data_IF_136325538646
#
_entry.id   IF_136325538646
#
_cell.length_a   1.000
_cell.length_b   1.000
_cell.length_c   1.000
_cell.angle_alpha   90.00
_cell.angle_beta   90.00
_cell.angle_gamma   90.00
#
_symmetry.space_group_name_H-M   'P 1'
#
loop_
_entity.id
_entity.type
_entity.pdbx_description
1 polymer ?
#
# COMPACT_ATOMS: atom_id res chain seq x y z
N UNK A 1 22.38 36.58 36.85
CA UNK A 1 22.52 35.45 36.36
C UNK A 1 22.43 34.16 37.52
N UNK A 2 21.37 33.69 37.32
CA UNK A 2 21.06 32.90 37.88
C UNK A 2 19.76 31.73 37.01
N UNK A 3 20.16 30.66 36.22
CA UNK A 3 19.37 30.13 35.74
C UNK A 3 19.71 28.35 35.95
N UNK A 4 18.41 28.06 36.81
CA UNK A 4 18.05 26.51 37.09
C UNK A 4 18.40 25.75 35.83
N UNK A 5 19.24 24.93 36.30
CA UNK A 5 19.88 23.38 35.11
C UNK A 5 18.40 22.04 35.97
N UNK A 6 17.38 22.46 35.23
CA UNK A 6 16.52 21.67 35.31
C UNK A 6 17.39 20.00 34.75
N UNK A 7 17.47 19.23 35.48
CA UNK A 7 17.70 17.77 34.88
C UNK A 7 15.98 17.01 34.11
N UNK A 8 16.06 16.99 33.37
CA UNK A 8 14.92 16.27 32.18
C UNK A 8 15.10 14.67 32.72
N UNK A 9 14.51 14.07 33.73
CA UNK A 9 14.26 13.11 33.62
C UNK A 9 13.98 12.10 32.43
N UNK A 10 14.63 11.06 31.72
CA UNK A 10 13.73 10.69 30.36
C UNK A 10 12.73 9.72 30.71
N UNK A 11 11.79 10.26 30.97
CA UNK A 11 10.47 9.49 30.29
C UNK A 11 10.47 9.19 29.36
N UNK A 12 10.19 7.53 29.67
CA UNK A 12 10.05 6.85 28.09
C UNK A 12 8.55 7.63 27.26
N UNK A 13 8.92 8.31 26.03
CA UNK A 13 7.54 8.70 25.61
C UNK A 13 6.54 7.54 25.50
N UNK A 14 5.41 8.28 25.60
CA UNK A 14 3.90 7.32 25.74
C UNK A 14 3.89 6.52 23.67
N UNK A 15 4.21 5.37 24.01
CA UNK A 15 4.02 4.44 22.97
C UNK A 15 2.71 5.17 22.00
N UNK A 16 3.33 5.72 21.34
CA UNK A 16 2.16 6.47 20.17
C UNK A 16 1.68 5.01 19.75
N UNK A 17 0.29 5.31 19.64
CA UNK A 17 -0.71 3.93 18.86
C UNK A 17 -0.11 3.92 17.43
N UNK A 18 0.79 2.95 16.94
CA UNK A 18 1.84 3.20 15.70
C UNK A 18 0.35 2.98 14.90
N UNK A 19 0.27 3.55 13.96
CA UNK A 19 -1.16 3.57 13.29
C UNK A 19 -0.62 3.92 11.57
N UNK A 20 -0.75 3.30 10.54
CA UNK A 20 -0.96 2.89 9.16
C UNK A 20 -1.94 3.26 8.71
N UNK A 21 -2.15 4.27 8.00
CA UNK A 21 -3.30 4.28 6.80
C UNK A 21 -2.89 3.74 5.35
N UNK A 22 -3.99 2.73 4.77
CA UNK A 22 -3.15 2.08 3.92
C UNK A 22 -4.50 2.04 2.74
N UNK A 23 -4.23 2.46 1.68
CA UNK A 23 -5.47 2.64 0.72
C UNK A 23 -5.32 1.29 -0.29
N UNK A 24 -6.50 0.97 -0.39
CA UNK A 24 -6.38 -0.58 -1.15
C UNK A 24 -7.13 -0.54 -2.11
N UNK A 25 -6.66 -0.73 -3.44
CA UNK A 25 -7.54 -1.11 -4.63
C UNK A 25 -7.87 -2.46 -4.91
N UNK A 26 -7.02 -3.41 -4.53
CA UNK A 26 -7.29 -5.18 -4.41
C UNK A 26 -7.74 -5.61 -3.58
N UNK A 27 -9.02 -6.72 -4.21
CA UNK A 27 -10.59 -6.88 -3.66
C UNK A 27 -10.39 -7.35 -2.25
N UNK A 28 -10.98 -6.77 -1.37
CA UNK A 28 -11.00 -7.01 -0.09
C UNK A 28 -10.78 -8.40 0.70
N UNK A 29 -11.58 -8.84 0.22
CA UNK A 29 -11.29 -10.56 0.14
C UNK A 29 -10.10 -11.16 0.51
N UNK A 30 -9.03 -10.53 -0.39
CA UNK A 30 -7.64 -11.25 -0.42
C UNK A 30 -7.14 -9.79 0.82
N UNK A 31 -6.62 -8.75 0.62
CA UNK A 31 -5.89 -7.92 1.39
C UNK A 31 -6.53 -7.78 2.71
N UNK A 32 -7.47 -7.86 3.07
CA UNK A 32 -7.99 -7.72 4.82
C UNK A 32 -7.30 -8.94 5.75
N UNK A 33 -7.19 -9.94 4.81
CA UNK A 33 -6.66 -11.21 6.22
C UNK A 33 -5.26 -10.93 6.39
N UNK A 34 -4.36 -10.59 5.16
CA UNK A 34 -3.02 -9.69 5.31
C UNK A 34 -2.41 -8.86 6.19
N UNK A 35 -3.76 -7.90 6.00
CA UNK A 35 -3.47 -6.39 6.73
C UNK A 35 -3.88 -6.67 8.28
N UNK A 36 -4.64 -7.72 8.47
CA UNK A 36 -4.98 -8.17 9.66
C UNK A 36 -4.42 -8.97 10.34
N UNK A 37 -3.00 -10.01 9.29
CA UNK A 37 -2.15 -10.81 9.62
C UNK A 37 -0.99 -10.05 10.33
N UNK A 38 -0.60 -8.70 9.52
CA UNK A 38 0.44 -7.48 9.58
C UNK A 38 -0.27 -7.00 10.87
N UNK A 39 -1.44 -6.41 11.51
CA UNK A 39 -1.61 -5.83 12.47
C UNK A 39 -1.33 -7.04 13.43
N UNK A 40 -1.67 -7.95 13.77
CA UNK A 40 -1.32 -8.52 14.78
C UNK A 40 0.25 -9.52 15.06
N UNK A 41 0.75 -9.02 13.99
CA UNK A 41 2.42 -9.62 14.12
C UNK A 41 3.26 -8.45 14.52
N UNK A 42 2.99 -7.42 14.46
CA UNK A 42 3.82 -5.78 14.54
C UNK A 42 3.11 -4.89 15.49
N UNK A 43 2.01 -5.42 16.04
CA UNK A 43 1.19 -4.47 16.94
C UNK A 43 0.65 -3.05 16.62
N UNK A 44 1.04 -2.98 14.84
CA UNK A 44 0.72 -1.21 14.35
C UNK A 44 -0.86 -1.52 13.42
N UNK A 45 -1.66 -0.28 14.21
CA UNK A 45 -2.53 0.08 13.48
C UNK A 45 -3.07 -0.27 12.27
N UNK A 46 -4.00 -1.21 11.50
CA UNK A 46 -3.97 -0.73 10.15
C UNK A 46 -5.52 0.05 9.66
N UNK A 47 -5.42 1.49 9.86
CA UNK A 47 -6.57 1.85 8.91
C UNK A 47 -6.72 1.75 7.54
N UNK A 48 -7.42 0.39 6.77
CA UNK A 48 -7.57 0.26 5.16
C UNK A 48 -8.72 1.13 4.76
N UNK A 49 -8.51 1.60 3.60
CA UNK A 49 -9.22 2.45 3.15
C UNK A 49 -9.68 1.73 1.73
N UNK A 50 -10.58 1.11 1.21
CA UNK A 50 -10.67 -0.20 0.38
C UNK A 50 -11.85 1.06 -0.58
N UNK A 51 -11.71 0.69 -1.70
CA UNK A 51 -12.19 1.29 -3.48
C UNK A 51 -13.69 0.52 -2.88
N UNK A 52 -14.89 1.21 -3.67
CA UNK A 52 -15.99 0.30 -4.05
C UNK A 52 -15.53 -0.16 -5.29
N UNK A 53 -16.36 -1.06 -5.36
CA UNK A 53 -16.63 -1.56 -6.48
C UNK A 53 -16.86 -1.01 -7.79
N UNK A 54 -18.06 -0.10 -7.51
CA UNK A 54 -18.10 0.94 -8.93
C UNK A 54 -16.75 1.59 -9.19
N UNK A 55 -15.99 2.27 -8.45
CA UNK A 55 -14.96 3.04 -8.23
C UNK A 55 -13.35 2.26 -9.02
N UNK A 56 -13.32 0.96 -8.71
CA UNK A 56 -12.30 0.14 -8.75
C UNK A 56 -10.87 0.81 -9.65
N UNK A 57 -10.03 1.11 -8.77
CA UNK A 57 -8.44 1.85 -8.84
C UNK A 57 -8.52 2.95 -9.39
N UNK A 58 -10.13 3.34 -9.69
CA UNK A 58 -9.76 4.96 -10.21
C UNK A 58 -10.50 6.00 -9.01
N UNK A 59 -11.02 5.41 -8.15
CA UNK A 59 -11.33 6.17 -6.89
C UNK A 59 -10.12 6.27 -5.92
N UNK A 60 -9.40 5.76 -5.67
CA UNK A 60 -8.75 5.99 -4.41
C UNK A 60 -7.50 6.78 -5.08
N UNK A 61 -6.88 6.30 -6.34
CA UNK A 61 -5.50 6.92 -6.47
C UNK A 61 -5.82 8.21 -7.28
N UNK A 62 -7.19 8.72 -7.47
CA UNK A 62 -7.78 10.36 -8.07
C UNK A 62 -7.38 11.16 -6.98
N UNK A 63 -7.81 10.52 -5.50
CA UNK A 63 -7.59 11.18 -4.24
C UNK A 63 -6.52 11.54 -3.60
N UNK A 64 -5.40 9.78 -4.12
CA UNK A 64 -4.28 10.45 -3.57
C UNK A 64 -4.05 11.73 -5.04
N UNK A 65 -4.24 11.84 -5.70
CA UNK A 65 -3.78 12.95 -6.81
C UNK A 65 -3.94 14.35 -6.12
N UNK A 66 -5.39 14.53 -5.62
CA UNK A 66 -5.91 15.60 -5.00
C UNK A 66 -5.63 15.69 -3.57
N UNK A 67 -4.44 14.89 -2.67
CA UNK A 67 -4.44 14.38 -1.39
C UNK A 67 -2.74 15.21 -1.51
N UNK A 68 -2.28 15.26 -2.62
CA UNK A 68 -0.78 15.27 -3.08
C UNK A 68 -0.06 16.48 -2.00
N UNK A 69 -1.08 17.30 -1.84
CA UNK A 69 -0.44 18.63 -0.82
C UNK A 69 -0.14 18.36 0.37
N UNK A 70 -1.38 17.29 1.16
CA UNK A 70 -1.27 17.10 2.29
C UNK A 70 -1.48 15.08 2.58
N UNK A 71 -0.79 14.81 2.37
CA UNK A 71 -0.82 12.90 2.02
C UNK A 71 -1.89 12.24 3.14
N UNK A 72 -3.20 11.92 3.16
CA UNK A 72 -3.95 11.36 4.10
C UNK A 72 -3.33 9.62 4.45
N UNK A 73 -2.72 8.67 3.26
CA UNK A 73 -2.00 7.53 2.84
C UNK A 73 -0.59 7.77 2.90
N UNK A 74 -0.62 6.61 3.99
CA UNK A 74 0.82 6.42 4.23
C UNK A 74 1.24 4.68 2.80
N UNK A 75 0.60 3.80 2.34
CA UNK A 75 0.92 3.24 1.76
C UNK A 75 -0.64 2.74 0.89
N UNK A 76 0.22 3.10 -0.46
CA UNK A 76 -0.72 2.72 -1.41
C UNK A 76 -0.76 0.82 -2.31
N UNK A 77 -1.62 0.06 -2.03
CA UNK A 77 -2.16 -1.28 -1.82
C UNK A 77 -2.46 -1.44 -3.84
N UNK A 78 -2.01 -1.16 -4.75
CA UNK A 78 -2.66 -0.91 -6.23
C UNK A 78 -2.95 -3.21 -6.25
N UNK A 79 -4.23 -3.08 -6.96
CA UNK A 79 -4.78 -4.52 -7.73
C UNK A 79 -3.43 -4.87 -9.33
N UNK A 80 -3.03 -3.08 -9.86
CA UNK A 80 -2.44 -3.48 -10.87
C UNK A 80 -1.61 -1.91 -10.99
N UNK A 81 -0.08 -2.49 -12.12
CA UNK A 81 0.70 -1.56 -11.76
C UNK A 81 0.67 0.24 -12.91
N UNK A 82 -0.45 0.15 -13.74
CA UNK A 82 -0.81 1.68 -14.38
C UNK A 82 -1.09 2.46 -13.96
N UNK A 83 -1.81 2.40 -12.84
CA UNK A 83 -1.93 3.56 -11.81
C UNK A 83 -1.22 3.94 -11.28
N UNK A 84 0.23 3.34 -10.77
CA UNK A 84 0.94 3.36 -9.74
C UNK A 84 2.26 4.31 -10.85
N UNK A 85 2.05 4.15 -12.24
CA UNK A 85 2.87 4.73 -13.11
C UNK A 85 2.19 6.00 -13.00
N UNK A 86 0.72 6.82 -13.20
CA UNK A 86 0.48 7.60 -13.10
C UNK A 86 0.65 8.26 -12.11
N UNK A 87 0.19 7.83 -10.88
CA UNK A 87 0.93 8.74 -9.89
C UNK A 87 2.38 8.75 -9.59
N UNK A 88 3.20 7.83 -9.67
CA UNK A 88 4.55 8.71 -10.14
C UNK A 88 4.90 9.68 -11.30
N UNK A 89 4.27 9.78 -12.25
CA UNK A 89 4.41 10.21 -13.17
C UNK A 89 4.06 11.81 -12.57
N UNK A 90 2.79 12.13 -11.85
CA UNK A 90 2.24 13.36 -11.38
C UNK A 90 3.25 13.50 -10.27
N UNK A 91 4.11 12.68 -9.29
CA UNK A 91 4.93 12.71 -8.66
C UNK A 91 4.30 12.91 -6.65
N UNK A 92 3.29 12.13 -6.91
CA UNK A 92 2.45 11.89 -5.56
C UNK A 92 3.49 10.28 -4.99
N UNK A 93 3.89 9.72 -5.36
CA UNK A 93 5.06 8.51 -4.70
C UNK A 93 6.00 9.18 -4.35
N UNK A 94 6.42 8.78 -3.25
CA UNK A 94 8.10 8.84 -2.43
C UNK A 94 8.97 7.22 -2.79
N UNK A 95 9.79 7.25 -3.47
CA UNK A 95 10.54 5.91 -3.49
C UNK A 95 10.89 5.39 -2.34
N UNK A 96 10.74 4.01 -2.38
CA UNK A 96 11.26 3.11 -1.35
C UNK A 96 11.57 1.95 -1.63
N UNK A 97 12.69 1.26 -1.34
CA UNK A 97 13.14 -0.33 -1.52
C UNK A 97 12.94 -0.85 0.07
N UNK A 98 11.78 -1.66 -0.05
CA UNK A 98 11.74 -2.71 0.84
C UNK A 98 12.93 -3.70 1.01
N UNK A 99 13.47 -3.81 2.15
CA UNK A 99 14.13 -4.79 2.28
C UNK A 99 13.48 -6.57 2.43
N UNK A 100 11.82 -6.35 2.37
CA UNK A 100 11.06 -7.26 2.12
C UNK A 100 10.98 -7.99 0.72
N UNK A 101 11.51 -6.73 -0.45
CA UNK A 101 11.49 -6.99 -1.59
C UNK A 101 12.41 -7.84 -1.96
N UNK A 102 12.96 -8.53 -1.17
CA UNK A 102 14.33 -9.36 -2.11
C UNK A 102 13.54 -10.63 -2.38
N UNK A 103 14.27 -10.87 -3.60
CA UNK A 103 13.85 -11.80 -4.37
C UNK A 103 12.97 -12.07 -5.49
N UNK A 104 12.26 -10.31 -5.53
CA UNK A 104 11.16 -10.34 -6.41
C UNK A 104 12.04 -9.93 -7.85
N UNK A 105 11.86 -10.55 -9.00
CA UNK A 105 12.26 -10.23 -10.23
C UNK A 105 12.17 -8.59 -10.74
N UNK A 106 13.47 -8.21 -10.74
CA UNK A 106 13.53 -7.08 -11.40
C UNK A 106 12.20 -6.43 -12.74
N UNK A 107 11.52 -7.32 -13.01
CA UNK A 107 10.38 -6.91 -14.05
C UNK A 107 9.57 -6.66 -13.57
N UNK A 108 9.36 -6.73 -12.37
CA UNK A 108 8.29 -6.36 -11.48
C UNK A 108 8.10 -5.16 -10.11
N UNK A 109 9.41 -4.47 -10.48
CA UNK A 109 9.39 -3.46 -9.60
C UNK A 109 10.01 -2.42 -10.48
N UNK A 110 10.00 -0.81 -9.70
CA UNK A 110 10.23 0.00 -10.63
C UNK A 110 11.20 0.59 -10.33
N UNK A 111 12.40 0.13 -11.37
CA UNK A 111 13.72 0.99 -11.17
C UNK A 111 14.01 1.52 -10.63
N UNK A 112 13.51 3.00 -10.37
CA UNK A 112 14.02 3.94 -9.51
C UNK A 112 12.99 3.79 -8.19
N UNK A 113 12.37 2.68 -7.77
CA UNK A 113 11.75 2.79 -6.07
C UNK A 113 10.72 3.31 -6.21
N UNK A 114 9.70 3.31 -6.93
CA UNK A 114 8.88 4.22 -6.44
C UNK A 114 7.30 3.38 -6.44
N UNK A 115 7.74 1.71 -6.67
CA UNK A 115 6.92 0.67 -6.42
C UNK A 115 7.34 -0.68 -6.47
N UNK A 116 6.91 -1.41 -6.09
CA UNK A 116 7.54 -3.08 -5.95
C UNK A 116 6.26 -4.36 -6.05
N UNK A 117 6.22 -4.87 -6.93
CA UNK A 117 5.14 -6.09 -7.16
C UNK A 117 5.14 -6.70 -5.68
N UNK A 118 3.43 -6.81 -5.43
CA UNK A 118 3.07 -7.61 -4.34
C UNK A 118 2.64 -9.04 -4.25
N UNK A 119 2.25 -9.30 -5.53
CA UNK A 119 1.39 -9.93 -6.19
C UNK A 119 1.09 -10.11 -7.85
N UNK A 120 0.90 -11.42 -7.76
CA UNK A 120 0.71 -11.73 -9.63
C UNK A 120 -1.04 -12.48 -9.73
N UNK A 121 -1.05 -11.37 -10.99
CA UNK A 121 -2.51 -11.72 -11.55
C UNK A 121 -2.17 -12.12 -13.04
N UNK A 122 -3.08 -13.73 -13.10
CA UNK A 122 -2.74 -14.05 -14.78
C UNK A 122 -4.32 -13.83 -15.11
N UNK A 123 -4.79 -13.07 -16.34
CA UNK A 123 -5.70 -12.73 -17.25
C UNK A 123 -5.59 -14.74 -17.97
N UNK A 124 -7.04 -14.98 -17.91
CA UNK A 124 -7.53 -16.43 -18.65
C UNK A 124 -8.73 -16.17 -19.27
N UNK A 125 -8.81 -17.26 -20.41
CA UNK A 125 -10.09 -17.13 -20.66
C UNK A 125 -10.77 -18.35 -20.23
N UNK A 126 -11.85 -17.94 -19.42
CA UNK A 126 -12.62 -19.33 -18.90
C UNK A 126 -13.85 -19.63 -19.78
N UNK A 127 -13.69 -21.15 -19.91
CA UNK A 127 -14.60 -21.38 -21.19
C UNK A 127 -15.26 -22.43 -20.28
N UNK A 128 -16.47 -22.64 -20.89
CA UNK A 128 -17.07 -24.25 -20.42
C UNK A 128 -16.75 -25.38 -21.32
N UNK A 129 -16.44 -26.29 -20.40
CA UNK A 129 -16.04 -27.37 -21.45
C UNK A 129 -16.90 -28.51 -21.23
N UNK A 130 -17.97 -28.08 -20.99
CA UNK A 130 -19.29 -28.83 -21.99
C UNK A 130 -19.75 -28.36 -23.50
N UNK A 131 -19.47 -27.32 -23.20
CA UNK A 131 -19.62 -26.78 -24.68
C UNK A 131 -18.84 -26.40 -25.79
N UNK A 132 -17.70 -25.89 -25.38
CA UNK A 132 -16.60 -26.01 -26.04
C UNK A 132 -15.57 -27.27 -26.28
N UNK A 133 -15.09 -28.00 -27.39
CA UNK A 133 -14.18 -29.15 -26.95
C UNK A 133 -12.86 -28.70 -27.40
N UNK A 134 -12.12 -29.03 -26.85
CA UNK A 134 -10.91 -28.96 -26.98
C UNK A 134 -10.49 -29.69 -28.56
N UNK A 135 -9.41 -28.84 -29.48
CA UNK A 135 -9.24 -29.21 -30.71
C UNK A 135 -8.02 -30.05 -30.66
#
# INVERSE_FOLDING_TARGET
>A
MLAVSGCRSSEPAPTADRTVTVYVSTDRVFSEPVLRAYENQSGVKVNAVYDTEETKSTGLANRLIAEKSRPQADVFWSNEPVRTLVLKSREVLAPYRSPSAEGIPAALADPDGYWTGFSARIRVIAYNTTLVKPE
#
